data_IF_723650096347
#
_entry.id   IF_723650096347
#
_cell.length_a   1.000
_cell.length_b   1.000
_cell.length_c   1.000
_cell.angle_alpha   90.00
_cell.angle_beta   90.00
_cell.angle_gamma   90.00
#
_symmetry.space_group_name_H-M   'P 1'
#
loop_
_entity.id
_entity.type
_entity.pdbx_description
1 polymer ?
#
# COMPACT_ATOMS: atom_id res chain seq x y z
N UNK A 1 -10.61 5.72 -25.83
CA UNK A 1 -12.46 5.46 -25.74
C UNK A 1 -12.45 6.47 -24.22
N UNK A 2 -12.71 6.97 -23.75
CA UNK A 2 -12.84 7.18 -22.35
C UNK A 2 -14.03 6.20 -21.59
N UNK A 3 -13.59 5.27 -20.92
CA UNK A 3 -14.74 4.87 -20.32
C UNK A 3 -15.87 5.75 -18.98
N UNK A 4 -16.59 6.38 -19.62
CA UNK A 4 -17.56 7.18 -18.89
C UNK A 4 -18.49 5.90 -18.10
N UNK A 5 -18.09 5.38 -16.72
CA UNK A 5 -18.57 4.65 -16.01
C UNK A 5 -20.80 4.80 -15.93
N UNK A 6 -21.26 4.36 -15.93
CA UNK A 6 -22.62 5.00 -15.47
C UNK A 6 -22.62 4.04 -14.20
N UNK A 7 -22.22 5.09 -12.91
CA UNK A 7 -22.38 5.38 -11.40
C UNK A 7 -23.70 4.91 -11.18
N UNK A 8 -24.72 5.16 -11.94
CA UNK A 8 -26.32 5.52 -11.58
C UNK A 8 -26.65 4.52 -10.06
N UNK A 9 -26.29 3.80 -9.95
CA UNK A 9 -26.51 2.41 -9.15
C UNK A 9 -25.62 2.89 -7.70
N UNK A 10 -24.63 3.64 -7.50
CA UNK A 10 -24.05 4.19 -6.68
C UNK A 10 -24.09 5.87 -6.60
N UNK A 11 -24.97 6.61 -7.19
CA UNK A 11 -25.22 8.08 -7.14
C UNK A 11 -25.62 8.33 -5.81
N UNK A 12 -25.97 7.45 -5.25
CA UNK A 12 -26.69 8.03 -3.46
C UNK A 12 -25.61 7.57 -2.35
N UNK A 13 -24.48 7.10 -2.74
CA UNK A 13 -23.28 6.75 -1.49
C UNK A 13 -21.33 7.12 -2.14
N UNK A 14 -21.01 6.88 -3.05
CA UNK A 14 -20.13 7.41 -3.57
C UNK A 14 -19.96 8.14 -4.94
N UNK A 15 -19.90 9.50 -4.47
CA UNK A 15 -19.74 10.44 -5.32
C UNK A 15 -17.89 10.73 -6.15
N UNK A 16 -17.14 10.53 -5.86
CA UNK A 16 -16.23 10.73 -6.02
C UNK A 16 -15.15 9.50 -5.65
N UNK A 17 -14.12 8.99 -6.06
CA UNK A 17 -12.91 8.22 -5.83
C UNK A 17 -11.87 9.01 -5.50
N UNK A 18 -11.44 9.03 -4.19
CA UNK A 18 -10.19 9.81 -3.34
C UNK A 18 -9.08 9.13 -3.44
N UNK A 19 -9.14 7.53 -2.94
CA UNK A 19 -8.23 6.51 -2.95
C UNK A 19 -8.64 5.38 -3.68
N UNK A 20 -8.16 4.34 -3.70
CA UNK A 20 -8.24 3.44 -4.35
C UNK A 20 -7.27 1.93 -3.25
N UNK A 21 -7.74 1.24 -3.16
CA UNK A 21 -6.62 -0.34 -3.04
C UNK A 21 -6.94 -1.27 -4.04
N UNK A 22 -6.51 -2.23 -4.23
CA UNK A 22 -6.21 -3.85 -4.70
C UNK A 22 -5.82 -4.60 -4.09
N UNK A 23 -6.50 -5.77 -3.62
CA UNK A 23 -6.25 -6.88 -2.58
C UNK A 23 -5.52 -7.53 -3.43
N UNK A 24 -3.93 -7.65 -3.22
CA UNK A 24 -3.15 -8.41 -3.75
C UNK A 24 -2.78 -9.57 -3.90
N UNK A 25 -3.69 -10.07 -2.68
CA UNK A 25 -4.45 -11.76 -2.89
C UNK A 25 -5.56 -11.97 -4.20
N UNK A 26 -6.37 -10.89 -4.09
CA UNK A 26 -7.45 -10.86 -5.22
C UNK A 26 -7.37 -9.82 -6.04
N UNK A 27 -6.35 -9.86 -7.46
CA UNK A 27 -6.17 -8.91 -8.17
C UNK A 27 -7.41 -7.79 -9.25
N UNK A 28 -9.21 -8.46 -9.02
CA UNK A 28 -10.25 -8.60 -9.17
C UNK A 28 -10.75 -7.74 -8.07
N UNK A 29 -10.57 -7.70 -6.64
CA UNK A 29 -11.09 -6.85 -6.03
C UNK A 29 -10.63 -6.03 -5.61
N UNK A 30 -11.28 -4.71 -5.93
CA UNK A 30 -11.52 -3.21 -5.49
C UNK A 30 -11.83 -2.44 -4.57
N UNK A 31 -10.88 -1.59 -3.94
CA UNK A 31 -11.74 -0.63 -2.88
C UNK A 31 -11.53 0.76 -3.19
N UNK A 32 -12.95 1.27 -3.06
CA UNK A 32 -12.51 2.72 -3.58
C UNK A 32 -12.94 3.45 -1.90
N UNK A 33 -12.47 4.42 -2.01
CA UNK A 33 -12.37 5.35 -0.76
C UNK A 33 -13.13 6.97 -1.05
N UNK A 34 -14.64 7.56 -0.59
CA UNK A 34 -14.88 8.38 -1.01
C UNK A 34 -15.37 9.16 0.60
N UNK A 35 -13.97 10.30 0.52
CA UNK A 35 -13.78 10.95 1.57
C UNK A 35 -14.69 12.20 1.86
N UNK A 36 -15.27 12.45 0.89
CA UNK A 36 -16.55 13.26 1.18
C UNK A 36 -17.59 12.85 1.86
N UNK A 37 -18.52 11.51 1.16
CA UNK A 37 -19.11 10.84 2.20
C UNK A 37 -19.02 9.71 2.94
N UNK A 38 -17.44 9.64 3.58
CA UNK A 38 -16.85 8.74 4.69
C UNK A 38 -17.68 7.43 4.37
N UNK A 39 -17.14 6.91 3.06
CA UNK A 39 -18.02 5.73 2.57
C UNK A 39 -16.27 5.43 1.68
N UNK A 40 -16.70 3.63 1.93
CA UNK A 40 -15.71 2.85 1.41
C UNK A 40 -16.45 1.55 1.23
N UNK A 41 -16.29 1.13 -0.47
CA UNK A 41 -16.89 0.19 -1.07
C UNK A 41 -16.06 -0.65 -1.42
N UNK A 42 -16.36 -1.69 -1.75
CA UNK A 42 -15.56 -2.81 -2.57
C UNK A 42 -16.29 -3.19 -3.85
N UNK A 43 -15.57 -3.19 -4.76
CA UNK A 43 -15.54 -4.00 -5.70
C UNK A 43 -15.38 -5.38 -6.60
N UNK A 44 -16.07 -5.69 -7.59
CA UNK A 44 -15.05 -6.65 -8.47
C UNK A 44 -14.84 -6.34 -9.67
N UNK A 45 -13.38 -5.91 -10.58
CA UNK A 45 -13.07 -6.15 -11.56
C UNK A 45 -14.05 -6.67 -12.53
N UNK A 46 -14.36 -6.58 -13.53
CA UNK A 46 -14.84 -8.09 -14.63
C UNK A 46 -13.89 -7.90 -16.12
N UNK A 47 -13.37 -8.69 -16.87
CA UNK A 47 -12.90 -8.66 -17.55
C UNK A 47 -12.78 -7.82 -18.58
N UNK A 48 -13.99 -6.62 -18.84
CA UNK A 48 -14.08 -5.95 -19.62
C UNK A 48 -14.46 -4.48 -18.93
N UNK A 49 -12.99 -4.68 -17.96
CA UNK A 49 -12.96 -3.47 -16.86
C UNK A 49 -13.80 -2.54 -16.67
N UNK A 50 -14.72 -3.38 -16.12
CA UNK A 50 -16.00 -2.58 -15.61
C UNK A 50 -16.09 -3.36 -13.74
N UNK A 51 -16.68 -2.13 -12.70
CA UNK A 51 -16.44 -2.65 -11.75
C UNK A 51 -17.98 -2.83 -11.24
N UNK A 52 -18.21 -4.01 -10.83
CA UNK A 52 -19.33 -4.61 -10.03
C UNK A 52 -19.49 -4.49 -8.43
N UNK A 53 -19.99 -3.62 -8.01
CA UNK A 53 -20.39 -3.45 -6.31
C UNK A 53 -20.25 -4.36 -5.85
N UNK A 54 -19.90 -4.70 -4.25
CA UNK A 54 -20.29 -5.63 -3.56
C UNK A 54 -20.93 -5.29 -2.46
N UNK A 55 -20.25 -4.44 -1.74
CA UNK A 55 -20.69 -3.63 0.24
C UNK A 55 -19.89 -2.70 -0.09
N UNK A 56 -20.51 -1.83 1.67
CA UNK A 56 -19.70 -0.26 1.64
C UNK A 56 -19.91 -0.93 3.07
N UNK A 57 -18.49 0.33 3.57
CA UNK A 57 -18.75 0.86 4.96
C UNK A 57 -18.88 2.15 4.84
N UNK A 58 -19.04 2.33 6.23
CA UNK A 58 -19.46 3.69 6.67
C UNK A 58 -19.07 4.25 8.15
N UNK A 59 -18.76 5.59 8.56
CA UNK A 59 -18.52 5.87 9.98
C UNK A 59 -17.05 5.89 10.20
N UNK A 60 -16.58 6.46 9.84
CA UNK A 60 -14.61 6.87 10.26
C UNK A 60 -14.35 8.03 9.54
N UNK A 61 -13.61 8.63 10.20
CA UNK A 61 -12.67 9.67 9.54
C UNK A 61 -11.31 10.05 8.80
N UNK A 62 -11.68 10.82 7.70
CA UNK A 62 -10.87 11.11 6.62
C UNK A 62 -10.22 12.37 6.30
N UNK A 63 -10.57 13.33 7.35
CA UNK A 63 -9.82 14.80 7.20
C UNK A 63 -8.69 14.96 7.84
N UNK A 64 -7.19 15.75 7.31
CA UNK A 64 -7.41 16.30 5.97
C UNK A 64 -7.38 15.62 4.94
N UNK A 65 -6.97 14.42 5.09
CA UNK A 65 -6.45 13.54 4.05
C UNK A 65 -7.10 12.18 4.30
N UNK A 66 -6.88 11.54 3.62
CA UNK A 66 -6.53 9.39 3.45
C UNK A 66 -6.30 8.83 2.88
N UNK A 67 -6.12 7.83 3.01
CA UNK A 67 -5.58 6.49 2.30
C UNK A 67 -6.08 5.53 2.46
N UNK A 68 -6.02 4.24 1.66
CA UNK A 68 -6.94 2.90 1.78
C UNK A 68 -5.74 1.91 0.96
N UNK A 69 -5.47 1.09 2.11
CA UNK A 69 -5.19 -0.16 1.87
C UNK A 69 -6.05 -2.06 1.96
N UNK A 70 -5.96 -2.56 1.12
CA UNK A 70 -6.24 -3.79 1.64
C UNK A 70 -5.07 -5.08 1.60
N UNK A 71 -5.74 -5.84 2.25
CA UNK A 71 -5.25 -7.14 2.41
C UNK A 71 -5.10 -8.30 2.80
N UNK A 72 -5.64 -9.12 2.38
CA UNK A 72 -6.05 -10.68 2.58
C UNK A 72 -7.26 -10.81 3.67
N UNK A 73 -8.09 -10.00 3.19
CA UNK A 73 -9.54 -9.57 4.56
C UNK A 73 -9.36 -8.94 5.26
N UNK A 74 -8.10 -8.07 5.12
CA UNK A 74 -7.96 -6.56 6.41
C UNK A 74 -7.68 -5.42 5.22
N UNK A 75 -8.96 -4.72 5.49
CA UNK A 75 -8.83 -3.30 5.14
C UNK A 75 -8.24 -1.96 6.08
N UNK A 76 -7.71 -1.37 5.92
CA UNK A 76 -7.05 -0.35 6.67
C UNK A 76 -7.38 1.14 6.19
N UNK A 77 -8.47 1.92 6.93
CA UNK A 77 -8.32 3.46 6.29
C UNK A 77 -7.49 4.31 7.02
N UNK A 78 -6.61 5.30 6.60
CA UNK A 78 -6.07 6.48 7.32
C UNK A 78 -7.32 7.63 6.76
N UNK A 79 -7.23 8.24 8.67
CA UNK A 79 -8.85 8.85 8.40
C UNK A 79 -7.96 10.51 8.66
N UNK A 80 -6.60 11.25 8.24
CA UNK A 80 -5.92 11.82 8.64
C UNK A 80 -5.73 12.43 10.56
N UNK A 81 -6.61 13.98 10.62
CA UNK A 81 -6.07 13.94 11.82
C UNK A 81 -7.61 13.29 13.14
N UNK A 82 -8.33 12.64 12.15
CA UNK A 82 -9.53 12.00 12.61
C UNK A 82 -8.99 10.47 13.39
N UNK A 83 -7.86 10.19 13.50
CA UNK A 83 -7.20 8.50 13.53
C UNK A 83 -7.19 7.52 12.15
N UNK A 84 -7.40 6.35 12.51
CA UNK A 84 -7.21 5.43 11.55
C UNK A 84 -8.24 4.50 12.01
N UNK A 85 -9.01 3.42 10.98
CA UNK A 85 -9.82 3.06 10.92
C UNK A 85 -9.65 1.49 10.20
N UNK A 86 -9.85 0.29 10.98
CA UNK A 86 -9.65 -0.86 10.44
C UNK A 86 -10.80 -1.85 10.45
N UNK A 87 -11.83 -2.77 8.92
CA UNK A 87 -12.15 -3.63 8.80
C UNK A 87 -11.82 -4.61 8.67
N UNK A 88 -12.63 -5.64 8.64
CA UNK A 88 -12.46 -6.95 8.09
C UNK A 88 -13.33 -7.16 6.82
N UNK A 89 -13.10 -7.74 5.51
CA UNK A 89 -14.32 -8.34 4.79
C UNK A 89 -13.98 -9.91 4.28
N UNK A 90 -14.90 -10.27 3.42
CA UNK A 90 -14.59 -11.46 2.79
C UNK A 90 -13.89 -12.06 1.97
N UNK A 91 -12.89 -12.88 2.24
CA UNK A 91 -11.95 -13.29 1.32
C UNK A 91 -12.34 -14.48 0.46
N UNK A 92 -13.78 -15.29 0.66
CA UNK A 92 -13.82 -16.41 0.02
C UNK A 92 -15.59 -16.00 -0.62
N UNK A 93 -15.28 -17.37 -2.12
CA UNK A 93 -16.38 -16.68 -2.87
C UNK A 93 -17.81 -16.19 -2.47
N UNK A 94 -18.18 -16.91 -1.26
CA UNK A 94 -19.70 -16.83 -0.77
C UNK A 94 -19.58 -15.53 -0.43
N UNK A 95 -18.64 -14.79 0.46
CA UNK A 95 -18.63 -13.82 0.84
C UNK A 95 -17.79 -12.28 0.18
N UNK A 96 -17.24 -12.58 -1.11
CA UNK A 96 -15.66 -12.39 -1.11
C UNK A 96 -16.23 -10.51 -1.26
N UNK A 97 -15.23 -9.56 -0.88
CA UNK A 97 -15.57 -8.64 -1.21
C UNK A 97 -16.26 -7.89 0.03
N UNK A 98 -16.97 -8.51 0.45
CA UNK A 98 -18.19 -7.91 1.66
C UNK A 98 -17.55 -7.08 2.71
N UNK A 99 -17.46 -6.03 3.21
CA UNK A 99 -16.99 -5.47 4.22
C UNK A 99 -17.55 -5.37 5.56
N UNK A 100 -17.64 -6.08 6.48
CA UNK A 100 -18.28 -6.01 7.42
C UNK A 100 -18.68 -4.75 8.05
N UNK A 101 -19.74 -4.38 8.84
CA UNK A 101 -20.00 -3.03 9.25
C UNK A 101 -19.59 -2.85 10.57
N UNK A 102 -19.32 -3.47 11.26
CA UNK A 102 -18.41 -3.21 12.78
C UNK A 102 -16.80 -2.95 11.77
N UNK A 103 -16.26 -1.89 12.32
CA UNK A 103 -14.94 -1.81 12.25
C UNK A 103 -14.05 -2.44 13.38
N UNK A 104 -12.83 -3.24 13.12
CA UNK A 104 -12.34 -4.24 14.12
C UNK A 104 -11.78 -2.57 15.16
N UNK A 105 -10.90 -2.08 14.56
CA UNK A 105 -10.39 -0.64 15.35
C UNK A 105 -11.14 0.36 14.21
N UNK A 106 -11.72 1.59 15.40
CA UNK A 106 -12.59 3.11 14.90
C UNK A 106 -11.39 4.22 15.62
N UNK A 107 -11.08 5.07 14.28
CA UNK A 107 -10.83 5.83 14.19
C UNK A 107 -9.68 6.32 15.46
N UNK A 108 -8.54 5.25 15.76
CA UNK A 108 -7.60 5.15 16.27
C UNK A 108 -6.80 5.99 16.12
N UNK A 109 -6.67 6.90 17.60
CA UNK A 109 -5.15 8.12 17.49
C UNK A 109 -4.29 7.69 18.17
N UNK A 110 -2.94 7.27 18.19
CA UNK A 110 -1.77 6.29 18.83
C UNK A 110 -1.22 8.10 19.88
N UNK A 111 -0.63 8.04 20.42
CA UNK A 111 0.19 8.63 21.19
C UNK A 111 1.29 9.47 20.20
N UNK A 112 1.49 10.88 20.59
CA UNK A 112 2.12 11.42 19.61
C UNK A 112 2.08 11.52 17.77
N UNK A 113 0.75 11.46 17.79
CA UNK A 113 0.71 11.55 16.10
C UNK A 113 -0.45 12.55 16.27
N UNK A 114 -0.67 13.34 15.27
CA UNK A 114 -1.36 14.83 15.27
C UNK A 114 -2.17 13.96 13.38
N UNK A 115 -1.84 13.20 12.78
CA UNK A 115 -2.26 12.71 11.69
C UNK A 115 -1.90 11.62 10.74
N UNK A 116 -2.56 10.92 9.89
CA UNK A 116 -2.48 10.09 9.05
C UNK A 116 -2.68 10.12 7.91
N UNK A 117 -1.76 10.66 6.84
CA UNK A 117 -2.34 11.08 5.82
C UNK A 117 -2.47 9.77 4.46
N UNK A 118 -1.92 8.50 4.80
CA UNK A 118 -1.98 7.85 4.19
C UNK A 118 -1.74 6.12 5.44
N UNK A 119 -2.30 5.19 4.26
CA UNK A 119 -1.73 3.76 5.03
C UNK A 119 -1.33 2.53 3.84
N UNK A 120 -0.74 1.50 4.34
CA UNK A 120 -0.42 0.83 3.48
C UNK A 120 -0.91 -0.36 4.75
N UNK A 121 -0.85 -1.73 4.01
CA UNK A 121 -0.90 -2.66 4.58
C UNK A 121 0.24 -3.81 4.16
N UNK A 122 1.61 -3.60 5.10
CA UNK A 122 2.54 -4.44 4.97
C UNK A 122 1.94 -6.07 4.85
N UNK A 123 1.40 -6.59 6.06
CA UNK A 123 0.62 -7.93 6.44
C UNK A 123 -0.03 -7.02 6.68
N UNK A 124 -1.73 -8.73 7.03
CA UNK A 124 -2.95 -8.62 7.16
C UNK A 124 -2.97 -7.83 8.71
N UNK A 125 -1.90 -7.62 9.91
CA UNK A 125 -2.09 -7.34 10.64
C UNK A 125 -1.01 -6.59 10.83
N UNK A 126 -0.24 -5.54 10.13
CA UNK A 126 0.71 -4.96 10.15
C UNK A 126 0.74 -3.74 9.29
N UNK A 127 0.51 -2.58 9.63
CA UNK A 127 0.25 -1.22 8.67
C UNK A 127 1.29 -0.34 9.07
N UNK A 128 1.86 0.23 7.92
CA UNK A 128 2.92 1.66 7.10
C UNK A 128 2.28 2.66 7.64
N UNK A 129 1.80 3.59 8.08
CA UNK A 129 0.83 4.81 8.85
C UNK A 129 2.10 5.32 8.21
N UNK A 130 1.62 6.39 6.73
CA UNK A 130 2.29 7.52 6.58
C UNK A 130 1.74 8.98 7.93
N UNK A 131 2.52 9.04 8.55
CA UNK A 131 2.35 9.89 9.81
C UNK A 131 3.00 11.44 9.79
N UNK A 132 2.16 12.59 10.22
CA UNK A 132 2.60 13.65 11.05
C UNK A 132 2.50 13.44 12.46
N UNK A 133 3.69 13.37 12.69
CA UNK A 133 4.57 13.25 14.49
C UNK A 133 4.01 14.57 15.44
N UNK A 134 3.68 14.69 16.26
CA UNK A 134 3.77 15.89 17.31
C UNK A 134 4.60 16.11 18.36
N UNK A 135 6.06 15.23 17.97
CA UNK A 135 7.31 15.82 18.76
C UNK A 135 7.94 16.12 17.14
N UNK A 136 7.61 16.77 16.47
CA UNK A 136 8.21 18.11 15.45
C UNK A 136 9.54 18.66 16.12
N UNK A 137 10.55 18.75 15.72
CA UNK A 137 11.30 19.87 16.37
C UNK A 137 12.61 19.80 15.39
N UNK A 138 12.97 20.98 15.64
CA UNK A 138 14.58 20.91 14.12
C UNK A 138 15.33 20.09 13.78
N UNK A 139 15.11 19.30 14.66
CA UNK A 139 16.63 18.04 15.07
C UNK A 139 15.55 16.82 14.50
N UNK A 140 14.10 16.92 15.12
CA UNK A 140 13.50 15.39 14.57
C UNK A 140 12.24 15.81 13.68
N UNK A 141 12.33 15.22 12.35
CA UNK A 141 11.69 15.55 11.38
C UNK A 141 10.26 14.78 11.74
N UNK A 142 9.50 16.26 11.22
CA UNK A 142 7.91 15.71 11.85
C UNK A 142 7.46 14.91 10.86
N UNK A 143 7.30 14.97 9.59
CA UNK A 143 6.66 13.48 9.36
C UNK A 143 7.68 12.37 8.65
N UNK A 144 7.05 11.43 8.58
CA UNK A 144 7.46 9.92 8.37
C UNK A 144 6.61 9.06 8.38
N UNK A 145 6.84 7.25 8.43
CA UNK A 145 6.34 6.06 8.46
C UNK A 145 6.20 5.36 9.60
N UNK A 146 5.18 5.27 10.48
CA UNK A 146 4.59 4.63 11.86
C UNK A 146 4.34 3.32 11.71
N UNK A 147 5.18 2.41 11.81
CA UNK A 147 4.92 0.70 11.57
C UNK A 147 3.67 0.45 12.97
N UNK A 148 2.64 -0.32 12.58
CA UNK A 148 1.52 -0.21 13.59
C UNK A 148 1.36 -2.06 13.27
N UNK A 149 1.24 -2.79 15.08
CA UNK A 149 0.80 -3.69 14.97
C UNK A 149 -1.17 -3.44 15.04
N UNK A 150 -1.27 -4.32 14.37
CA UNK A 150 -3.11 -4.42 14.10
C UNK A 150 -3.72 -5.31 14.50
N UNK A 151 -2.90 -6.56 15.71
CA UNK A 151 -3.19 -7.75 15.94
C UNK A 151 -3.16 -7.17 17.53
N UNK A 152 -2.76 -6.18 18.20
CA UNK A 152 -2.70 -6.05 19.54
C UNK A 152 -4.22 -4.67 19.77
N UNK A 153 -4.78 -4.94 20.86
CA UNK A 153 -5.33 -4.64 21.13
C UNK A 153 -5.62 -3.66 22.35
N UNK A 154 -5.28 -2.37 22.75
CA UNK A 154 -5.09 -1.32 21.79
C UNK A 154 -4.10 -1.81 20.16
N UNK A 155 -4.08 -0.94 19.29
CA UNK A 155 -2.91 -1.51 18.41
C UNK A 155 -1.64 -0.79 18.69
N UNK A 156 -0.71 -1.20 18.26
CA UNK A 156 0.65 -0.33 19.07
C UNK A 156 1.71 -0.37 18.38
N UNK A 157 2.49 1.01 18.22
CA UNK A 157 3.46 1.08 17.17
C UNK A 157 4.76 -0.03 17.54
N UNK A 158 5.08 -0.41 16.68
CA UNK A 158 6.50 -1.28 16.70
C UNK A 158 7.55 -0.48 16.52
N UNK A 159 7.75 -0.02 15.19
CA UNK A 159 9.17 1.85 15.03
C UNK A 159 8.26 2.73 14.18
N UNK A 160 8.89 3.75 13.71
CA UNK A 160 8.91 4.78 13.23
C UNK A 160 10.06 5.18 12.40
N UNK A 161 10.57 5.66 11.61
CA UNK A 161 11.34 6.46 10.87
C UNK A 161 10.77 7.62 9.76
N UNK A 162 11.76 8.43 10.07
CA UNK A 162 11.34 10.01 9.93
C UNK A 162 12.10 10.17 8.45
N UNK A 163 11.21 10.87 7.54
CA UNK A 163 11.31 11.28 6.09
C UNK A 163 12.22 12.96 6.17
N UNK A 164 13.03 13.28 5.30
CA UNK A 164 13.89 14.50 5.81
C UNK A 164 12.49 16.13 5.54
N UNK A 165 12.41 16.49 5.84
CA UNK A 165 11.54 17.76 6.72
C UNK A 165 11.31 18.92 5.06
N UNK A 166 12.15 18.50 4.27
CA UNK A 166 12.49 18.74 2.79
C UNK A 166 11.64 18.52 1.58
N UNK A 167 10.22 17.85 1.84
CA UNK A 167 9.50 17.48 1.23
C UNK A 167 8.80 17.86 0.39
N UNK A 168 8.55 17.97 -0.95
CA UNK A 168 7.69 19.01 -1.49
C UNK A 168 6.33 18.77 -1.97
N UNK A 169 5.82 18.87 -0.27
CA UNK A 169 4.49 18.87 0.43
C UNK A 169 3.19 20.11 -1.16
N UNK A 170 3.75 20.53 -1.54
CA UNK A 170 3.42 21.37 -2.61
C UNK A 170 2.53 21.28 -3.47
N UNK A 171 2.54 19.85 -4.13
CA UNK A 171 1.43 18.84 -4.38
C UNK A 171 0.41 17.82 -3.88
N UNK A 172 0.35 18.22 -2.28
CA UNK A 172 -0.87 17.64 -1.90
C UNK A 172 -1.97 18.38 -2.62
N UNK A 173 -3.03 17.33 -2.52
CA UNK A 173 -4.15 17.49 -2.75
C UNK A 173 -5.75 16.92 -1.68
N UNK A 174 -6.09 17.60 -0.65
CA UNK A 174 -7.18 17.28 0.28
C UNK A 174 -8.40 17.28 -0.37
N UNK A 175 -9.07 16.28 -0.24
CA UNK A 175 -8.64 14.99 1.12
C UNK A 175 -8.06 13.96 0.03
N UNK A 176 -7.36 13.73 -1.21
CA UNK A 176 -7.13 12.80 -1.97
C UNK A 176 -5.92 12.44 -2.46
N UNK A 177 -5.04 12.82 -1.83
CA UNK A 177 -3.28 12.75 -1.68
C UNK A 177 -3.04 13.58 -0.85
N UNK A 178 -1.72 13.31 0.05
CA UNK A 178 -0.63 13.17 0.89
C UNK A 178 0.57 13.24 0.15
N UNK A 179 1.66 14.43 -0.78
CA UNK A 179 2.67 13.04 -1.13
C UNK A 179 3.38 12.25 0.51
N UNK A 180 3.31 11.04 0.80
CA UNK A 180 4.05 10.26 1.58
C UNK A 180 3.48 8.81 1.54
N UNK A 181 3.72 8.64 0.28
CA UNK A 181 1.96 7.06 -0.25
C UNK A 181 3.73 6.11 -0.27
N UNK A 182 3.00 4.77 0.64
CA UNK A 182 4.11 4.18 0.85
C UNK A 182 3.56 2.81 0.06
N UNK A 183 4.28 1.84 -0.58
CA UNK A 183 4.48 0.58 -1.12
C UNK A 183 5.45 -0.59 -0.97
N UNK A 184 5.06 -1.72 -0.94
CA UNK A 184 5.64 -2.67 -0.40
C UNK A 184 6.05 -3.73 -1.80
N UNK A 185 7.16 -4.26 -1.68
CA UNK A 185 7.82 -5.39 -2.53
C UNK A 185 8.35 -6.37 -1.54
N UNK A 186 8.09 -7.54 -1.91
CA UNK A 186 8.65 -8.92 -1.19
C UNK A 186 9.74 -9.43 -2.02
N UNK A 187 10.66 -10.02 -1.76
CA UNK A 187 11.17 -11.07 -2.19
C UNK A 187 10.52 -12.53 -2.05
N UNK A 188 10.05 -13.28 -2.61
CA UNK A 188 9.02 -14.35 -1.98
C UNK A 188 10.60 -15.53 -1.61
N UNK A 189 12.11 -15.07 -2.55
CA UNK A 189 13.01 -15.95 -1.92
C UNK A 189 14.01 -15.55 -1.23
N UNK A 190 14.46 -14.13 -1.02
CA UNK A 190 15.60 -13.61 -0.52
C UNK A 190 14.94 -13.06 0.97
N UNK A 191 13.96 -13.13 1.35
CA UNK A 191 12.81 -12.62 2.62
C UNK A 191 13.58 -11.13 2.65
N UNK A 192 13.63 -10.29 1.55
CA UNK A 192 13.97 -9.11 1.32
C UNK A 192 12.65 -8.27 1.52
N UNK A 193 12.35 -7.50 2.19
CA UNK A 193 11.09 -6.60 2.33
C UNK A 193 11.55 -4.88 1.91
N UNK A 194 11.22 -4.72 0.99
CA UNK A 194 11.37 -3.58 0.44
C UNK A 194 9.92 -2.27 0.61
N UNK A 195 10.29 -1.52 1.19
CA UNK A 195 9.05 -0.76 0.98
C UNK A 195 9.73 1.29 0.21
N UNK A 196 8.93 1.39 -0.63
CA UNK A 196 9.02 2.32 -1.34
C UNK A 196 8.20 3.58 -1.14
N UNK A 197 8.66 4.58 -0.68
CA UNK A 197 7.57 5.85 -0.21
C UNK A 197 7.88 6.99 -1.30
N UNK A 198 7.05 7.36 -1.77
CA UNK A 198 6.60 8.58 -2.94
C UNK A 198 6.40 9.81 -1.99
N UNK A 199 7.36 10.89 -2.17
CA UNK A 199 7.21 11.98 -0.89
C UNK A 199 7.65 13.32 -1.70
N UNK A 200 7.47 13.60 -3.01
CA UNK A 200 8.12 14.13 -3.91
C UNK A 200 9.23 13.65 -4.32
N UNK A 201 10.59 13.02 -3.49
CA UNK A 201 11.30 12.47 -3.88
C UNK A 201 10.70 10.67 -4.14
N UNK A 202 11.75 9.88 -4.69
CA UNK A 202 11.00 8.36 -4.71
C UNK A 202 12.06 8.01 -3.34
N UNK A 203 12.15 7.18 -2.46
CA UNK A 203 12.53 6.71 -1.66
C UNK A 203 12.63 5.35 -1.49
N UNK A 204 13.53 4.50 -1.31
CA UNK A 204 13.72 3.02 -0.81
C UNK A 204 14.17 2.72 0.93
N UNK A 205 13.58 1.77 1.41
CA UNK A 205 14.10 1.33 2.75
C UNK A 205 14.11 -0.30 2.95
N UNK A 206 14.37 -0.92 3.68
CA UNK A 206 14.07 -1.84 4.73
C UNK A 206 13.13 -1.46 5.72
N UNK A 207 11.80 -2.35 5.48
CA UNK A 207 10.51 -1.58 6.92
C UNK A 207 11.04 -1.95 8.09
N UNK A 208 11.61 -2.97 8.11
CA UNK A 208 11.98 -3.90 9.88
C UNK A 208 13.42 -3.57 10.05
N UNK A 209 14.25 -2.97 9.34
CA UNK A 209 15.90 -3.19 9.88
C UNK A 209 16.42 -1.64 9.55
N UNK A 210 15.73 -0.80 8.89
CA UNK A 210 16.48 0.30 8.48
C UNK A 210 15.95 1.58 8.85
N UNK A 211 16.66 2.12 9.62
CA UNK A 211 16.18 3.65 10.25
C UNK A 211 16.12 4.81 9.11
N UNK A 212 16.85 4.46 7.94
CA UNK A 212 17.38 5.39 6.73
C UNK A 212 16.73 4.90 5.40
N UNK A 213 16.32 6.07 4.46
CA UNK A 213 15.69 6.18 3.66
C UNK A 213 17.53 6.24 2.37
N UNK A 214 17.01 5.30 1.32
CA UNK A 214 17.77 5.45 0.15
C UNK A 214 16.84 6.44 -0.69
N UNK A 215 17.72 7.61 -1.17
CA UNK A 215 16.85 8.49 -2.95
C UNK A 215 17.05 7.56 -3.58
N UNK A 216 16.06 7.31 -5.05
CA UNK A 216 15.74 6.74 -6.26
C UNK A 216 16.33 7.74 -6.89
N UNK A 217 16.87 7.91 -7.78
CA UNK A 217 17.24 8.85 -9.04
C UNK A 217 15.77 8.77 -10.13
N UNK A 218 14.97 10.06 -9.64
CA UNK A 218 14.18 10.13 -10.69
C UNK A 218 14.01 11.73 -11.46
N UNK A 219 14.59 11.46 -12.24
CA UNK A 219 15.25 12.86 -13.34
C UNK A 219 13.69 13.76 -13.29
N UNK A 220 13.97 14.84 -13.09
CA UNK A 220 12.41 15.72 -13.63
C UNK A 220 10.94 15.27 -13.32
N UNK A 221 11.13 14.81 -12.08
CA UNK A 221 10.07 13.90 -11.70
C UNK A 221 9.73 14.47 -10.53
N UNK A 222 8.79 14.35 -9.85
CA UNK A 222 7.93 14.52 -8.38
C UNK A 222 7.16 13.76 -8.15
N UNK A 223 7.09 12.16 -7.24
CA UNK A 223 6.22 11.74 -6.93
C UNK A 223 5.30 11.66 -5.49
N UNK A 224 3.84 10.93 -6.18
CA UNK A 224 3.03 11.58 -5.47
C UNK A 224 2.13 10.34 -4.91
N UNK A 225 2.35 9.39 -5.68
CA UNK A 225 1.52 8.37 -5.06
C UNK A 225 2.58 7.09 -6.27
N UNK A 226 2.36 5.81 -5.12
CA UNK A 226 3.18 4.38 -5.48
C UNK A 226 2.29 3.10 -5.56
N UNK A 227 2.45 2.40 -5.98
CA UNK A 227 1.83 0.94 -6.00
C UNK A 227 3.25 -0.09 -6.69
N UNK A 228 2.91 -1.17 -6.07
CA UNK A 228 3.62 -2.55 -6.06
C UNK A 228 2.99 -3.20 -6.84
N UNK A 229 3.20 -4.06 -7.99
CA UNK A 229 2.72 -5.45 -8.61
C UNK A 229 3.94 -6.26 -8.44
N UNK A 230 3.59 -7.28 -7.29
CA UNK A 230 4.54 -8.31 -6.77
C UNK A 230 4.50 -9.15 -8.23
N UNK A 231 3.68 -9.41 -8.65
CA UNK A 231 3.83 -10.61 -9.54
C UNK A 231 4.21 -9.96 -10.72
N UNK A 232 4.47 -9.14 -11.36
CA UNK A 232 5.48 -8.20 -12.31
C UNK A 232 6.43 -8.04 -12.47
N UNK A 233 6.75 -7.74 -10.79
CA UNK A 233 8.23 -7.20 -10.57
C UNK A 233 8.31 -5.96 -10.99
N UNK A 234 7.42 -5.10 -10.79
CA UNK A 234 6.84 -3.46 -11.09
C UNK A 234 6.90 -2.40 -9.80
N UNK A 235 6.88 -1.32 -9.95
CA UNK A 235 6.99 -0.40 -9.15
C UNK A 235 6.23 0.91 -10.00
N UNK A 236 4.74 0.84 -10.16
CA UNK A 236 4.04 2.12 -10.34
C UNK A 236 4.32 3.23 -9.64
N UNK A 237 5.20 4.53 -10.22
CA UNK A 237 5.32 5.42 -9.45
C UNK A 237 4.20 6.85 -10.49
N UNK A 238 3.07 7.21 -9.70
CA UNK A 238 2.41 8.28 -9.98
C UNK A 238 3.05 9.67 -9.72
N UNK A 239 2.90 10.87 -10.48
CA UNK A 239 3.68 12.26 -10.02
C UNK A 239 3.16 12.89 -10.89
N UNK A 240 3.88 13.97 -10.74
CA UNK A 240 4.15 15.37 -11.95
C UNK A 240 5.76 15.51 -12.68
N UNK A 241 5.79 15.91 -13.59
CA UNK A 241 7.17 15.98 -14.44
C UNK A 241 7.12 17.66 -14.09
N UNK A 242 8.68 17.87 -13.97
CA UNK A 242 8.91 19.15 -13.56
C UNK A 242 9.16 20.36 -14.17
N UNK A 243 9.81 19.61 -15.74
CA UNK A 243 9.27 20.02 -17.02
C UNK A 243 8.35 20.62 -18.00
N UNK A 244 7.34 20.08 -17.93
CA UNK A 244 6.36 19.98 -18.21
C UNK A 244 4.78 20.31 -17.77
N UNK A 245 5.45 20.36 -16.05
CA UNK A 245 3.94 20.14 -15.53
C UNK A 245 2.70 19.14 -15.35
N UNK A 246 2.90 18.25 -16.39
CA UNK A 246 2.10 17.20 -16.74
C UNK A 246 2.41 16.38 -15.69
N UNK A 247 1.50 15.32 -15.44
CA UNK A 247 1.28 14.36 -14.80
C UNK A 247 1.49 13.44 -15.43
N UNK A 248 2.26 12.15 -15.22
CA UNK A 248 2.93 11.14 -15.66
C UNK A 248 3.06 9.66 -14.81
N UNK A 249 3.12 8.46 -15.12
CA UNK A 249 3.00 7.32 -14.37
C UNK A 249 4.33 7.05 -14.61
N UNK A 250 5.25 6.59 -14.25
CA UNK A 250 6.42 5.54 -14.38
C UNK A 250 6.96 4.43 -13.95
N UNK A 251 6.85 3.60 -14.81
CA UNK A 251 7.05 2.35 -14.59
C UNK A 251 8.35 2.19 -14.23
N UNK A 252 8.72 1.03 -13.74
CA UNK A 252 10.21 0.76 -12.56
C UNK A 252 9.85 -0.87 -12.64
N UNK A 253 11.31 -1.57 -13.17
CA UNK A 253 11.12 -3.04 -12.71
C UNK A 253 12.03 -2.95 -11.57
N UNK A 254 11.40 -4.42 -11.23
CA UNK A 254 12.14 -4.76 -9.52
C UNK A 254 13.21 -6.01 -9.53
N UNK A 255 13.82 -5.58 -11.09
CA UNK A 255 15.26 -6.98 -10.97
C UNK A 255 16.13 -6.77 -9.59
N UNK A 256 16.11 -5.92 -9.38
CA UNK A 256 17.67 -5.25 -8.39
C UNK A 256 16.18 -4.17 -7.62
N UNK A 257 15.57 -4.90 -6.12
CA UNK A 257 14.25 -3.73 -5.66
C UNK A 257 15.43 -2.84 -4.88
N UNK A 258 16.42 -2.25 -4.58
CA UNK A 258 17.36 -1.56 -4.00
C UNK A 258 17.66 -0.16 -4.76
N UNK A 259 17.70 -0.73 -6.18
CA UNK A 259 17.99 -0.18 -7.84
C UNK A 259 17.05 -0.16 -8.62
N UNK A 260 15.76 0.40 -8.55
CA UNK A 260 14.84 0.28 -9.28
C UNK A 260 14.93 0.93 -10.74
N UNK A 261 15.02 0.09 -11.70
CA UNK A 261 15.02 0.95 -13.19
C UNK A 261 13.71 1.31 -14.25
N UNK A 262 13.66 2.59 -14.17
CA UNK A 262 12.52 3.14 -15.22
C UNK A 262 12.48 2.32 -16.32
N UNK A 263 11.43 1.19 -16.17
CA UNK A 263 11.40 0.68 -18.18
C UNK A 263 10.35 1.38 -18.99
N UNK A 264 9.16 2.45 -18.62
CA UNK A 264 8.13 2.71 -18.90
C UNK A 264 7.90 4.48 -18.21
N UNK A 265 7.77 5.49 -19.37
CA UNK A 265 7.18 6.56 -18.77
C UNK A 265 5.38 6.36 -19.92
N UNK A 266 4.68 6.55 -18.81
CA UNK A 266 2.81 7.06 -19.25
C UNK A 266 2.81 8.50 -19.04
N UNK A 267 2.73 9.16 -20.22
CA UNK A 267 2.79 10.66 -20.24
C UNK A 267 0.75 10.17 -19.86
N UNK A 268 0.39 11.22 -19.20
CA UNK A 268 -1.16 11.18 -18.99
C UNK A 268 -1.97 12.58 -19.84
N UNK A 269 -3.09 12.39 -20.43
CA UNK A 269 -3.45 13.55 -21.54
C UNK A 269 -4.20 14.39 -20.20
N UNK A 270 -4.82 15.40 -20.46
CA UNK A 270 -5.40 16.64 -19.60
C UNK A 270 -4.65 17.29 -18.83
N UNK A 271 -5.34 17.83 -17.81
CA UNK A 271 -4.69 19.05 -16.69
C UNK A 271 -4.76 18.30 -15.61
N UNK A 272 -5.33 17.45 -15.47
CA UNK A 272 -5.65 16.80 -14.10
C UNK A 272 -3.92 16.13 -13.08
N UNK A 273 -4.27 15.96 -11.70
CA UNK A 273 -3.54 15.30 -10.84
C UNK A 273 -3.55 14.10 -10.87
N UNK A 274 -2.43 12.65 -10.74
CA UNK A 274 -2.06 11.45 -10.57
C UNK A 274 -2.58 11.75 -9.01
N UNK A 275 -3.65 11.41 -8.37
CA UNK A 275 -3.49 11.22 -6.65
C UNK A 275 -3.65 10.04 -5.93
N UNK A 276 -4.06 8.93 -6.98
CA UNK A 276 -3.96 7.56 -6.68
C UNK A 276 -3.16 6.70 -7.43
N UNK A 277 -2.58 5.25 -6.73
CA UNK A 277 -2.44 4.13 -8.22
C UNK A 277 -2.59 3.09 -7.43
N UNK A 278 -3.54 2.22 -7.94
CA UNK A 278 -3.12 0.82 -7.21
C UNK A 278 -2.55 0.06 -8.51
N UNK A 279 -1.93 -1.74 -8.40
CA UNK A 279 -1.83 -2.64 -9.33
C UNK A 279 -1.77 -3.92 -8.71
N UNK A 280 -2.71 -4.46 -9.36
CA UNK A 280 -2.27 -6.51 -9.46
C UNK A 280 -2.00 -6.88 -10.84
N UNK A 281 -1.65 -8.29 -11.23
CA UNK A 281 -2.22 -8.90 -12.27
C UNK A 281 -1.38 -7.77 -13.34
N UNK A 282 -2.73 -8.13 -14.48
CA UNK A 282 -2.13 -6.78 -15.61
C UNK A 282 -2.72 -5.79 -15.59
N UNK A 283 -3.47 -5.41 -14.37
CA UNK A 283 -3.98 -4.09 -14.24
C UNK A 283 -3.03 -3.26 -13.21
N UNK A 284 -3.42 -1.79 -14.02
CA UNK A 284 -3.10 -1.00 -13.50
C UNK A 284 -4.03 0.40 -13.09
N UNK A 285 -4.47 0.11 -11.95
CA UNK A 285 -5.70 1.40 -12.00
C UNK A 285 -4.99 2.82 -11.23
N UNK A 286 -5.66 3.84 -12.15
CA UNK A 286 -5.24 5.22 -11.22
C UNK A 286 -6.12 6.30 -11.44
N UNK A 287 -6.24 7.31 -10.48
CA UNK A 287 -7.27 7.94 -9.58
C UNK A 287 -6.69 9.78 -10.44
N UNK A 288 -7.34 10.37 -11.56
CA UNK A 288 -6.91 11.72 -11.75
C UNK A 288 -8.07 12.93 -10.50
N UNK A 289 -6.92 14.28 -10.12
CA UNK A 289 -8.03 14.92 -9.42
C UNK A 289 -7.47 16.09 -10.71
N UNK A 290 -9.19 16.04 -11.19
CA UNK A 290 -9.21 17.03 -12.12
C UNK A 290 -10.08 18.56 -11.94
N UNK A 291 -10.25 19.31 -13.18
CA UNK A 291 -10.90 20.88 -13.26
C UNK A 291 -12.72 20.16 -12.92
N UNK A 292 -12.82 19.33 -12.92
CA UNK A 292 -14.26 18.20 -13.62
C UNK A 292 -14.21 18.03 -12.01
N UNK A 293 -13.33 17.54 -11.30
CA UNK A 293 -13.60 16.74 -10.22
C UNK A 293 -12.92 15.49 -10.37
N UNK A 294 -12.87 14.29 -9.39
CA UNK A 294 -12.01 12.99 -9.78
C UNK A 294 -12.11 12.08 -10.42
N UNK A 295 -11.53 11.72 -11.24
CA UNK A 295 -11.71 10.61 -12.31
C UNK A 295 -11.01 9.28 -12.43
N UNK A 296 -11.27 8.13 -12.56
CA UNK A 296 -10.33 7.14 -12.38
C UNK A 296 -10.09 6.66 -14.24
N UNK A 297 -9.01 5.43 -14.43
CA UNK A 297 -8.85 5.01 -15.84
C UNK A 297 -7.85 4.01 -15.68
N UNK A 298 -7.65 3.21 -16.22
CA UNK A 298 -6.66 1.75 -16.04
C UNK A 298 -5.73 1.53 -17.33
N UNK A 299 -4.90 1.31 -17.07
CA UNK A 299 -4.31 0.49 -18.40
C UNK A 299 -3.85 -0.65 -18.00
N UNK A 300 -3.43 -1.77 -18.98
CA UNK A 300 -3.49 -3.21 -18.96
C UNK A 300 -1.52 -3.18 -19.24
N UNK A 301 -0.60 -3.80 -18.06
CA UNK A 301 0.60 -4.45 -18.16
C UNK A 301 0.66 -5.22 -19.00
N UNK A 302 0.99 -5.50 -19.73
CA UNK A 302 1.62 -6.60 -19.97
C UNK A 302 2.77 -7.29 -19.98
N UNK A 303 3.82 -6.08 -19.04
CA UNK A 303 5.35 -6.25 -18.31
C UNK A 303 5.40 -7.87 -17.89
N UNK A 304 6.87 -8.56 -18.59
CA UNK A 304 7.00 -9.96 -18.09
C UNK A 304 6.46 -10.11 -16.56
N UNK A 305 5.69 -11.43 -16.78
CA UNK A 305 4.91 -12.07 -15.62
C UNK A 305 6.47 -12.82 -15.49
N UNK A 306 6.84 -12.84 -13.84
CA UNK A 306 8.24 -13.38 -13.42
C UNK A 306 7.88 -15.12 -13.34
N UNK A 307 8.55 -16.24 -13.57
CA UNK A 307 7.91 -17.43 -13.26
C UNK A 307 7.94 -17.24 -12.03
N UNK A 308 6.87 -18.01 -11.58
CA UNK A 308 6.90 -18.18 -9.80
C UNK A 308 7.97 -18.84 -9.43
N UNK A 309 9.21 -18.06 -8.51
CA UNK A 309 9.69 -18.62 -8.34
C UNK A 309 9.61 -19.11 -6.80
N UNK A 310 9.91 -20.29 -7.40
CA UNK A 310 10.06 -21.78 -6.17
C UNK A 310 11.04 -21.39 -5.37
N UNK A 311 11.07 -21.01 -3.97
CA UNK A 311 12.15 -20.67 -3.39
C UNK A 311 12.54 -22.04 -2.89
N UNK A 312 13.92 -22.72 -2.86
CA UNK A 312 14.10 -23.72 -2.55
C UNK A 312 14.11 -24.41 -1.05
N UNK A 313 13.31 -24.81 -0.66
CA UNK A 313 12.40 -25.55 0.48
C UNK A 313 14.14 -25.39 1.32
N UNK A 314 14.43 -25.58 2.46
CA UNK A 314 15.57 -25.88 2.71
C UNK A 314 15.29 -27.47 2.87
N UNK A 315 16.30 -28.20 2.51
CA UNK A 315 16.50 -29.61 2.47
C UNK A 315 16.44 -29.68 3.82
N UNK A 316 14.81 -30.03 4.26
CA UNK A 316 14.86 -30.62 6.19
C UNK A 316 16.45 -31.01 6.39
N UNK A 317 17.07 -30.47 7.97
CA UNK A 317 18.30 -30.71 8.02
C UNK A 317 18.11 -32.18 8.58
N UNK A 318 19.13 -33.44 7.71
CA UNK A 318 19.31 -34.05 8.03
C UNK A 318 19.04 -34.66 9.40
N UNK A 319 17.70 -35.46 9.64
CA UNK A 319 17.12 -36.14 10.83
C UNK A 319 18.74 -36.68 11.42
N UNK A 320 19.11 -36.56 12.51
CA UNK A 320 20.23 -36.83 13.24
C UNK A 320 20.00 -38.58 13.28
N UNK A 321 21.52 -39.58 12.55
CA UNK A 321 21.22 -40.78 13.03
C UNK A 321 20.69 -41.08 14.00
N UNK A 322 19.61 -42.07 14.47
CA UNK A 322 19.64 -42.74 15.56
C UNK A 322 21.06 -42.80 16.21
N UNK A 323 21.60 -42.26 17.53
CA UNK A 323 22.70 -42.74 18.57
C UNK A 323 22.56 -44.27 18.97
N UNK A 324 23.31 -45.17 18.22
CA UNK A 324 23.18 -46.15 19.16
C UNK A 324 23.89 -45.92 19.97
N UNK A 325 22.97 -46.22 21.43
CA UNK A 325 23.75 -46.46 22.63
C UNK A 325 24.46 -47.69 22.97
N UNK A 326 26.12 -46.54 23.11
CA UNK A 326 27.33 -47.95 23.35
C UNK A 326 26.62 -48.42 24.55
N UNK A 327 27.70 -49.56 24.64
CA UNK A 327 27.64 -51.08 25.22
C UNK A 327 27.89 -49.92 26.56
N UNK A 328 26.80 -50.33 27.31
CA UNK A 328 27.14 -50.26 29.16
C UNK A 328 28.21 -51.05 29.77
N UNK A 329 28.86 -50.75 30.12
CA UNK A 329 30.22 -51.35 30.56
C UNK A 329 29.75 -51.57 32.46
N UNK A 330 28.82 -52.57 32.70
CA UNK A 330 29.01 -52.65 34.10
C UNK A 330 30.53 -52.67 34.68
N UNK A 331 30.36 -51.95 35.45
CA UNK A 331 31.83 -52.71 36.48
C UNK A 331 31.82 -53.20 37.67
N UNK A 332 31.93 -54.18 37.49
CA UNK A 332 31.76 -55.36 38.93
C UNK A 332 32.03 -54.76 40.36
N UNK A 333 31.46 -54.86 41.31
CA UNK A 333 31.37 -54.48 42.61
C UNK A 333 32.01 -55.55 42.91
N UNK A 334 33.18 -55.40 43.76
CA UNK A 334 33.57 -56.66 44.74
C UNK A 334 33.31 -55.79 46.31
N UNK A 335 33.12 -57.49 47.16
CA UNK A 335 32.68 -57.37 48.18
C UNK A 335 34.02 -56.42 49.11
#
# INVERSE_FOLDING_TARGET
EENVFDLSFFQDRITAFDDVAIDSANPNLVFALDAQSQTVCSFLLNGDATLTAVGCALDFAVNPFCGISALNGTLAISGGTGGFTTFKYGTNVGNLGRIDNEAVQRNVILPNVIGYPDVLLVTPTLAAFSTDFADGSNEVPRFGTMMVDLSDEPPRELHNFRVVDSLRFQFALAPSNFPLVNSVYETPCAGQTVMYTANGALTSQDPFTSDTTTEIPIPSFLAVTSAVNQEKKSLFVGGVNTATGNSEIRDFTLTDPLNPMISTITALAGTGRVVSIASSGDIVLYIMDGPDGTSYDFFSHTGQTAPVQVCPTQAPAPTPLPTTPGPTTLLPTTP
#
